data_IF_242618050017
#
_entry.id   IF_242618050017
#
_cell.length_a   1.000
_cell.length_b   1.000
_cell.length_c   1.000
_cell.angle_alpha   90.00
_cell.angle_beta   90.00
_cell.angle_gamma   90.00
#
_symmetry.space_group_name_H-M   'P 1'
#
loop_
_entity.id
_entity.type
_entity.pdbx_description
1 polymer ?
#
# COMPACT_ATOMS: atom_id res chain seq x y z
N UNK A 1 3.54 -52.23 -23.45
CA UNK A 1 4.43 -52.30 -24.68
C UNK A 1 4.84 -50.97 -24.97
N UNK A 2 6.43 -50.83 -25.15
CA UNK A 2 6.49 -49.19 -25.35
C UNK A 2 6.57 -49.07 -27.06
N UNK A 3 5.86 -48.17 -27.62
CA UNK A 3 5.75 -48.25 -28.94
C UNK A 3 7.15 -47.94 -29.86
N UNK A 4 8.37 -48.69 -30.14
CA UNK A 4 9.49 -48.04 -30.48
C UNK A 4 9.17 -48.21 -32.01
N UNK A 5 9.47 -47.29 -32.85
CA UNK A 5 9.52 -46.95 -33.99
C UNK A 5 10.93 -47.07 -34.65
N UNK A 6 10.82 -47.77 -36.02
CA UNK A 6 11.95 -47.92 -36.85
C UNK A 6 12.25 -46.88 -37.61
N UNK A 7 13.34 -46.29 -37.08
CA UNK A 7 13.78 -45.24 -38.19
C UNK A 7 15.06 -45.21 -38.41
N UNK A 8 14.88 -44.40 -39.29
CA UNK A 8 16.19 -44.32 -40.82
C UNK A 8 17.14 -43.32 -40.57
N UNK A 9 19.00 -43.83 -39.62
CA UNK A 9 19.41 -42.24 -40.33
C UNK A 9 20.58 -42.44 -41.29
N UNK A 10 20.76 -41.26 -41.60
CA UNK A 10 21.68 -41.45 -42.61
C UNK A 10 22.89 -40.05 -42.43
N UNK A 11 24.03 -41.00 -42.11
CA UNK A 11 24.99 -39.98 -41.75
C UNK A 11 26.60 -40.14 -42.99
N UNK A 12 26.67 -38.85 -43.77
CA UNK A 12 28.06 -39.30 -44.72
C UNK A 12 27.72 -40.27 -45.42
N UNK A 13 26.41 -40.06 -46.36
CA UNK A 13 26.06 -41.41 -47.16
C UNK A 13 25.67 -42.82 -46.52
N UNK A 14 26.15 -43.02 -45.73
CA UNK A 14 25.99 -44.02 -44.45
C UNK A 14 24.00 -44.10 -44.06
N UNK A 15 23.63 -45.43 -44.59
CA UNK A 15 22.36 -45.65 -43.74
C UNK A 15 22.13 -46.34 -42.60
N UNK A 16 21.71 -46.42 -41.51
CA UNK A 16 21.91 -46.97 -40.34
C UNK A 16 20.32 -46.81 -39.96
N UNK A 17 20.00 -48.44 -39.72
CA UNK A 17 18.17 -48.55 -39.36
C UNK A 17 18.40 -48.34 -37.44
N UNK A 18 17.76 -47.69 -37.12
CA UNK A 18 17.76 -47.90 -35.19
C UNK A 18 16.23 -47.91 -34.97
N UNK A 19 16.11 -48.95 -33.92
CA UNK A 19 14.92 -48.64 -33.27
C UNK A 19 14.26 -47.94 -31.56
N UNK A 20 13.58 -47.15 -31.95
CA UNK A 20 13.32 -46.26 -30.41
C UNK A 20 12.10 -45.76 -30.32
N UNK A 21 12.40 -44.73 -29.53
CA UNK A 21 11.05 -43.67 -29.12
C UNK A 21 10.99 -42.84 -29.75
N UNK A 22 12.35 -42.06 -30.82
CA UNK A 22 12.35 -40.76 -31.94
C UNK A 22 11.39 -41.25 -33.27
N UNK A 23 10.84 -39.69 -33.58
CA UNK A 23 10.54 -39.79 -34.92
C UNK A 23 11.42 -39.89 -35.84
N UNK A 24 10.78 -40.21 -37.43
CA UNK A 24 11.97 -40.41 -38.47
C UNK A 24 12.02 -38.99 -38.58
N UNK A 25 10.95 -37.79 -38.72
CA UNK A 25 11.60 -36.58 -38.70
C UNK A 25 12.64 -35.54 -37.95
N UNK A 26 12.46 -36.25 -36.33
CA UNK A 26 13.69 -35.83 -35.03
C UNK A 26 14.97 -36.39 -35.80
N UNK A 27 14.87 -37.87 -36.17
CA UNK A 27 16.27 -38.37 -36.25
C UNK A 27 16.71 -37.58 -37.51
N UNK A 28 15.95 -37.62 -39.05
CA UNK A 28 16.00 -36.29 -40.02
C UNK A 28 17.14 -35.54 -39.57
N UNK A 29 16.37 -34.58 -38.58
CA UNK A 29 17.09 -33.18 -38.17
C UNK A 29 18.42 -33.16 -37.31
N UNK A 30 18.62 -34.46 -36.49
CA UNK A 30 19.89 -34.60 -35.84
C UNK A 30 20.50 -35.10 -36.77
N UNK A 31 20.44 -36.16 -38.07
CA UNK A 31 20.89 -36.60 -38.78
C UNK A 31 21.87 -35.11 -39.91
N UNK A 32 20.83 -34.38 -40.11
CA UNK A 32 21.24 -33.18 -40.72
C UNK A 32 22.08 -31.87 -39.90
N UNK A 33 21.95 -32.05 -38.67
CA UNK A 33 22.72 -31.13 -37.55
C UNK A 33 24.32 -32.11 -37.63
N UNK A 34 24.43 -33.67 -37.42
CA UNK A 34 25.92 -34.23 -37.33
C UNK A 34 26.68 -33.77 -39.07
N UNK A 35 25.89 -34.21 -39.83
CA UNK A 35 26.69 -33.91 -41.17
C UNK A 35 26.69 -32.43 -40.93
N UNK A 36 26.16 -31.65 -41.24
CA UNK A 36 26.70 -29.74 -40.89
C UNK A 36 28.07 -29.91 -39.86
N UNK A 37 27.99 -30.70 -38.97
CA UNK A 37 29.16 -30.25 -38.19
C UNK A 37 30.63 -31.00 -38.70
N UNK A 38 30.06 -32.50 -39.01
CA UNK A 38 31.25 -33.44 -40.05
C UNK A 38 31.61 -32.27 -41.07
N UNK A 39 31.14 -31.18 -41.81
CA UNK A 39 30.94 -30.87 -42.99
C UNK A 39 32.01 -29.64 -42.72
N UNK A 40 31.79 -28.91 -41.50
CA UNK A 40 32.25 -27.78 -40.91
C UNK A 40 34.11 -28.51 -40.29
N UNK A 41 33.53 -29.51 -39.67
CA UNK A 41 35.24 -30.27 -39.43
C UNK A 41 36.20 -30.36 -40.43
N UNK A 42 35.56 -31.27 -42.03
CA UNK A 42 36.61 -31.82 -43.06
C UNK A 42 36.73 -30.40 -43.47
N UNK A 43 36.01 -29.46 -43.32
CA UNK A 43 36.27 -27.73 -43.77
C UNK A 43 37.58 -27.34 -43.31
N UNK A 44 37.91 -27.44 -42.40
CA UNK A 44 38.60 -27.15 -41.46
C UNK A 44 40.33 -27.96 -41.33
N UNK A 45 39.81 -29.39 -41.49
CA UNK A 45 41.16 -29.96 -41.71
C UNK A 45 40.93 -31.25 -43.06
N UNK A 46 40.78 -30.64 -44.22
CA UNK A 46 40.52 -31.70 -45.44
C UNK A 46 41.86 -32.99 -45.64
N UNK A 47 42.71 -33.29 -44.97
CA UNK A 47 43.39 -34.43 -44.71
C UNK A 47 42.89 -35.69 -43.77
N UNK A 48 41.84 -35.23 -42.63
CA UNK A 48 42.12 -35.98 -42.12
C UNK A 48 40.98 -37.15 -42.36
N UNK A 49 41.27 -38.33 -41.28
CA UNK A 49 40.68 -39.68 -41.52
C UNK A 49 38.80 -39.04 -40.81
N UNK A 50 38.19 -39.69 -41.80
CA UNK A 50 37.10 -40.27 -40.95
C UNK A 50 36.55 -40.21 -39.67
N UNK A 51 37.41 -41.04 -39.08
CA UNK A 51 37.44 -41.84 -37.43
C UNK A 51 37.79 -40.49 -36.58
N UNK A 52 38.61 -39.49 -37.12
CA UNK A 52 39.07 -38.38 -36.12
C UNK A 52 38.04 -37.20 -36.76
N UNK A 53 37.31 -37.14 -37.53
CA UNK A 53 36.30 -36.37 -37.97
C UNK A 53 35.09 -36.50 -36.97
N UNK A 54 35.03 -37.43 -36.99
CA UNK A 54 33.20 -38.42 -35.60
C UNK A 54 34.02 -38.19 -34.51
N UNK A 55 35.37 -38.12 -34.07
CA UNK A 55 35.62 -38.16 -32.44
C UNK A 55 35.82 -36.42 -32.11
N UNK A 56 35.73 -35.81 -33.52
CA UNK A 56 35.89 -33.62 -32.53
C UNK A 56 34.39 -33.70 -32.93
N UNK A 57 33.66 -34.03 -33.70
CA UNK A 57 32.32 -34.16 -34.34
C UNK A 57 31.32 -34.29 -32.54
N UNK A 58 31.78 -35.59 -31.99
CA UNK A 58 31.55 -36.53 -30.82
C UNK A 58 31.69 -34.96 -29.29
N UNK A 59 32.86 -34.52 -29.65
CA UNK A 59 33.75 -33.91 -28.61
C UNK A 59 32.71 -32.53 -28.50
N UNK A 60 32.60 -31.95 -30.08
CA UNK A 60 32.16 -30.81 -29.75
C UNK A 60 30.04 -30.84 -29.71
N UNK A 61 29.70 -32.06 -29.93
CA UNK A 61 28.33 -31.76 -29.69
C UNK A 61 28.52 -32.32 -27.79
N UNK A 62 29.53 -33.28 -27.54
CA UNK A 62 29.61 -33.25 -25.90
C UNK A 62 29.98 -31.93 -25.28
N UNK A 63 30.77 -30.91 -25.47
CA UNK A 63 30.80 -29.54 -25.20
C UNK A 63 29.48 -28.95 -25.12
N UNK A 64 28.43 -28.37 -26.58
CA UNK A 64 27.11 -27.96 -26.65
C UNK A 64 26.23 -28.39 -25.15
N UNK A 65 26.74 -29.75 -25.50
CA UNK A 65 25.66 -30.61 -24.36
C UNK A 65 26.07 -30.43 -22.81
N UNK A 66 27.23 -30.05 -22.46
CA UNK A 66 27.62 -29.62 -21.81
C UNK A 66 27.22 -28.00 -21.06
N UNK A 67 27.56 -27.56 -21.96
CA UNK A 67 27.25 -26.06 -21.80
C UNK A 67 25.66 -25.61 -21.52
N UNK A 68 24.94 -26.18 -22.45
CA UNK A 68 23.20 -25.97 -22.25
C UNK A 68 22.93 -26.41 -20.62
N UNK A 69 23.39 -27.87 -20.51
CA UNK A 69 23.08 -28.54 -19.04
C UNK A 69 23.52 -27.06 -18.06
N UNK A 70 24.89 -26.61 -18.09
CA UNK A 70 25.38 -25.26 -17.54
C UNK A 70 24.32 -24.27 -17.28
N UNK A 71 23.93 -23.93 -18.49
CA UNK A 71 23.08 -22.48 -18.40
C UNK A 71 21.47 -23.11 -18.02
N UNK A 72 20.66 -24.13 -18.26
CA UNK A 72 19.48 -24.50 -17.78
C UNK A 72 19.54 -24.85 -15.93
N UNK A 73 20.83 -25.32 -15.82
CA UNK A 73 20.77 -25.10 -14.13
C UNK A 73 21.05 -23.62 -13.81
N UNK A 74 21.58 -22.67 -14.31
CA UNK A 74 21.71 -21.27 -14.06
C UNK A 74 20.36 -20.85 -14.13
N UNK A 75 19.72 -21.12 -14.91
CA UNK A 75 18.08 -20.73 -15.57
C UNK A 75 17.27 -21.20 -14.26
N UNK A 76 17.53 -22.16 -13.65
CA UNK A 76 16.45 -23.08 -12.83
C UNK A 76 16.92 -22.63 -11.45
N UNK A 77 17.94 -22.29 -11.31
CA UNK A 77 18.68 -21.10 -9.89
C UNK A 77 17.87 -20.39 -9.89
N UNK A 78 17.75 -18.94 -10.65
CA UNK A 78 17.24 -17.96 -10.67
C UNK A 78 16.02 -18.24 -10.89
N UNK A 79 15.19 -19.34 -11.30
CA UNK A 79 13.90 -19.27 -11.30
C UNK A 79 13.60 -19.66 -9.93
N UNK A 80 14.40 -20.41 -9.31
CA UNK A 80 14.04 -20.35 -7.73
C UNK A 80 14.42 -19.35 -7.18
N UNK A 81 14.87 -18.48 -7.33
CA UNK A 81 14.74 -16.66 -6.69
C UNK A 81 13.60 -16.57 -6.80
N UNK A 82 13.08 -16.81 -7.41
CA UNK A 82 11.64 -16.40 -8.08
C UNK A 82 9.81 -16.90 -7.01
N UNK A 83 10.51 -17.24 -5.82
CA UNK A 83 9.87 -18.20 -4.80
C UNK A 83 9.74 -16.60 -3.91
N UNK A 84 10.97 -15.64 -4.37
CA UNK A 84 10.50 -14.66 -3.05
C UNK A 84 9.59 -14.04 -3.81
N UNK A 85 9.21 -13.90 -4.78
CA UNK A 85 7.54 -13.23 -5.44
C UNK A 85 6.35 -13.75 -4.40
N UNK A 86 6.65 -14.96 -4.16
CA UNK A 86 5.10 -15.29 -3.39
C UNK A 86 5.39 -14.37 -2.00
N UNK A 87 6.22 -13.86 -1.61
CA UNK A 87 6.52 -13.60 -0.18
C UNK A 87 6.16 -11.63 -0.72
N UNK A 88 6.79 -11.90 -1.73
CA UNK A 88 6.85 -10.26 -2.23
C UNK A 88 4.87 -9.94 -2.37
N UNK A 89 4.58 -11.02 -2.87
CA UNK A 89 3.21 -10.68 -3.47
C UNK A 89 2.01 -10.49 -1.98
N UNK A 90 2.80 -11.35 -0.75
CA UNK A 90 1.86 -11.36 0.73
C UNK A 90 2.20 -10.51 1.08
N UNK A 91 3.30 -9.93 1.19
CA UNK A 91 3.94 -8.71 1.82
C UNK A 91 2.87 -7.38 1.11
N UNK A 92 2.48 -6.92 0.15
CA UNK A 92 1.82 -6.36 -1.03
C UNK A 92 0.67 -6.45 -0.35
N UNK A 93 0.19 -7.30 -0.68
CA UNK A 93 -1.58 -8.06 0.07
C UNK A 93 -1.71 -7.30 1.66
N UNK A 94 -0.99 -7.54 2.29
CA UNK A 94 -0.77 -6.56 3.79
C UNK A 94 -0.66 -5.25 3.84
N UNK A 95 0.39 -4.75 2.85
CA UNK A 95 0.06 -3.46 2.63
C UNK A 95 -0.64 -2.79 2.63
N UNK A 96 -1.33 -3.55 1.29
CA UNK A 96 -3.50 -2.82 0.83
C UNK A 96 -3.90 -2.59 1.99
N UNK A 97 -4.22 -4.28 2.88
CA UNK A 97 -5.22 -4.23 4.08
C UNK A 97 -5.04 -2.71 5.32
N UNK A 98 -3.24 -2.68 5.14
CA UNK A 98 -3.01 -1.76 5.94
C UNK A 98 -3.45 -0.51 5.40
N UNK A 99 -3.13 0.10 4.42
CA UNK A 99 -3.50 1.03 3.37
C UNK A 99 -4.97 1.37 3.77
N UNK A 100 -5.97 0.54 3.73
CA UNK A 100 -7.44 0.39 3.48
C UNK A 100 -7.73 1.18 4.85
N UNK A 101 -7.48 0.31 5.86
CA UNK A 101 -7.73 0.90 6.93
C UNK A 101 -7.26 1.55 7.60
N UNK A 102 -6.29 2.22 6.87
CA UNK A 102 -5.93 3.38 7.86
C UNK A 102 -6.97 4.87 6.72
N UNK A 103 -7.27 4.51 5.61
CA UNK A 103 -8.24 5.58 4.89
C UNK A 103 -9.54 5.84 6.04
N UNK A 104 -10.34 4.38 6.19
CA UNK A 104 -11.44 3.94 7.02
C UNK A 104 -10.87 5.04 8.06
N UNK A 105 -9.86 4.93 9.01
CA UNK A 105 -9.35 5.66 10.60
C UNK A 105 -9.75 7.37 9.73
N UNK A 106 -8.81 7.28 8.82
CA UNK A 106 -8.52 9.12 8.97
C UNK A 106 -10.22 9.29 8.55
N UNK A 107 -10.85 8.40 7.60
CA UNK A 107 -12.42 9.33 7.41
C UNK A 107 -13.11 9.49 8.90
N UNK A 108 -13.26 8.19 9.60
CA UNK A 108 -13.52 8.70 10.79
C UNK A 108 -12.79 9.76 12.15
N UNK A 109 -11.93 9.80 11.41
CA UNK A 109 -11.17 11.18 12.78
C UNK A 109 -11.87 12.30 12.19
N UNK A 110 -11.76 12.43 10.42
CA UNK A 110 -12.41 13.74 10.18
C UNK A 110 -13.51 14.23 10.40
N UNK A 111 -14.98 13.09 10.43
CA UNK A 111 -15.85 13.25 10.84
C UNK A 111 -16.43 13.70 12.28
N UNK A 112 -15.32 13.01 13.41
CA UNK A 112 -15.34 13.36 14.32
C UNK A 112 -14.34 14.82 14.27
N UNK A 113 -13.65 15.67 13.94
CA UNK A 113 -13.00 16.38 14.17
C UNK A 113 -14.00 17.74 13.67
N UNK A 114 -15.24 17.24 12.68
CA UNK A 114 -16.35 18.50 12.01
C UNK A 114 -16.94 18.39 13.35
N UNK A 115 -17.39 17.69 13.99
CA UNK A 115 -17.96 17.65 15.00
C UNK A 115 -17.67 18.19 16.32
N UNK A 116 -16.72 18.03 16.15
CA UNK A 116 -16.09 18.90 17.53
C UNK A 116 -15.83 20.39 16.84
N UNK A 117 -15.84 20.43 16.21
CA UNK A 117 -15.85 21.66 15.58
C UNK A 117 -17.20 22.39 15.73
N UNK A 118 -18.46 21.81 15.51
CA UNK A 118 -19.80 22.29 15.51
C UNK A 118 -19.93 22.66 17.11
N UNK A 119 -19.27 21.65 17.70
CA UNK A 119 -19.74 21.62 19.64
C UNK A 119 -18.62 22.78 20.09
N UNK A 120 -17.66 23.32 19.25
CA UNK A 120 -16.88 24.31 19.71
C UNK A 120 -17.85 25.42 19.78
N UNK A 121 -18.53 25.48 18.28
CA UNK A 121 -18.77 26.64 18.09
C UNK A 121 -20.56 26.84 18.72
N UNK A 122 -21.40 26.05 19.14
CA UNK A 122 -22.38 25.61 19.81
C UNK A 122 -21.62 26.52 21.58
N UNK A 123 -20.66 25.64 22.25
CA UNK A 123 -20.26 26.64 23.55
C UNK A 123 -19.64 27.90 23.33
N UNK A 124 -18.91 28.43 22.12
CA UNK A 124 -18.73 29.71 21.75
C UNK A 124 -20.34 30.36 21.50
N UNK A 125 -20.76 30.17 21.17
CA UNK A 125 -22.09 31.36 21.41
C UNK A 125 -22.83 31.09 22.20
N UNK A 126 -23.14 29.62 23.05
CA UNK A 126 -23.58 30.43 24.52
C UNK A 126 -23.08 30.99 25.48
N UNK A 127 -21.57 30.58 25.48
CA UNK A 127 -20.85 31.45 26.28
C UNK A 127 -20.80 33.02 26.39
N UNK A 128 -21.09 33.23 24.94
CA UNK A 128 -21.26 35.21 24.67
C UNK A 128 -22.94 35.18 25.10
N UNK A 129 -23.85 34.57 25.00
CA UNK A 129 -24.95 34.61 25.35
C UNK A 129 -24.80 34.68 27.04
N UNK A 130 -24.11 33.93 27.82
CA UNK A 130 -24.13 34.36 28.99
C UNK A 130 -23.06 35.52 29.76
N UNK A 131 -22.50 35.78 28.92
CA UNK A 131 -21.51 37.24 28.95
C UNK A 131 -22.38 38.57 28.49
N UNK A 132 -23.49 38.04 27.78
CA UNK A 132 -24.07 39.05 27.70
C UNK A 132 -25.11 39.72 28.69
N UNK A 133 -25.98 38.41 29.69
CA UNK A 133 -26.60 38.30 30.25
C UNK A 133 -25.77 38.66 31.74
N UNK A 134 -24.75 38.62 31.88
CA UNK A 134 -23.96 39.11 33.00
C UNK A 134 -23.68 40.46 32.59
N UNK A 135 -23.88 40.72 31.69
CA UNK A 135 -23.30 42.64 31.45
C UNK A 135 -24.31 43.48 31.63
N UNK A 136 -25.82 43.03 31.45
CA UNK A 136 -27.34 43.34 31.66
C UNK A 136 -27.62 43.24 33.22
N UNK A 137 -27.00 42.08 33.62
CA UNK A 137 -27.63 41.90 35.09
C UNK A 137 -26.57 43.21 35.89
N UNK A 138 -25.31 43.09 35.81
CA UNK A 138 -24.24 43.73 36.43
C UNK A 138 -25.19 45.37 36.33
N UNK A 139 -25.43 45.69 35.21
CA UNK A 139 -26.14 47.10 34.89
C UNK A 139 -27.85 46.85 35.82
N UNK A 140 -28.49 45.95 35.62
CA UNK A 140 -29.74 46.23 36.73
C UNK A 140 -29.13 46.33 37.74
N UNK A 141 -28.44 45.61 38.61
CA UNK A 141 -27.89 45.77 40.19
C UNK A 141 -27.64 46.97 40.35
N UNK A 142 -26.72 48.10 39.39
CA UNK A 142 -26.80 49.50 39.64
C UNK A 142 -27.40 50.42 39.21
N UNK A 143 -28.87 50.18 38.81
CA UNK A 143 -30.06 50.65 38.74
C UNK A 143 -30.64 50.34 39.74
N UNK A 144 -30.76 49.43 40.41
CA UNK A 144 -31.95 49.10 41.77
C UNK A 144 -31.09 49.54 42.69
N UNK A 145 -29.39 49.80 42.94
CA UNK A 145 -29.09 50.37 44.02
C UNK A 145 -29.22 51.76 43.63
N UNK A 146 -29.39 52.45 42.86
CA UNK A 146 -29.61 53.86 42.43
C UNK A 146 -30.89 53.57 43.02
N UNK A 147 -31.87 52.97 42.90
CA UNK A 147 -33.01 52.86 43.10
C UNK A 147 -33.25 52.66 44.96
N UNK A 148 -33.12 52.12 45.50
CA UNK A 148 -33.12 51.72 46.48
C UNK A 148 -32.19 53.16 47.91
N UNK A 149 -31.15 53.98 47.03
CA UNK A 149 -30.52 55.06 47.67
C UNK A 149 -31.73 56.00 47.00
N UNK A 150 -32.10 56.37 46.09
CA UNK A 150 -33.09 57.44 46.14
C UNK A 150 -34.42 57.27 46.79
N UNK A 151 -34.84 56.17 47.23
CA UNK A 151 -36.22 55.71 48.39
C UNK A 151 -35.74 55.72 49.44
N UNK A 152 -33.98 55.83 50.13
CA UNK A 152 -33.84 55.93 51.41
C UNK A 152 -33.53 57.11 51.22
N UNK A 153 -33.50 58.01 50.70
CA UNK A 153 -33.66 59.02 50.71
C UNK A 153 -35.13 59.94 51.04
N UNK A 154 -35.50 59.35 50.49
CA UNK A 154 -37.08 59.78 50.63
C UNK A 154 -37.59 59.39 51.55
N UNK A 155 -37.40 58.22 52.38
CA UNK A 155 -37.94 57.33 53.54
C UNK A 155 -37.32 58.94 54.78
N UNK A 156 -35.84 58.69 54.64
CA UNK A 156 -35.10 59.99 55.36
C UNK A 156 -36.00 61.41 55.89
N UNK A 157 -36.18 61.91 54.50
CA UNK A 157 -36.98 62.83 54.73
C UNK A 157 -38.43 63.57 55.34
N UNK A 158 -39.09 62.22 54.84
CA UNK A 158 -40.45 61.84 55.40
C UNK A 158 -40.16 61.61 57.01
N UNK A 159 -39.16 61.11 57.53
CA UNK A 159 -38.93 60.76 58.70
C UNK A 159 -38.24 62.41 59.66
N UNK A 160 -37.86 62.78 58.81
CA UNK A 160 -37.53 64.24 59.63
C UNK A 160 -39.09 64.89 59.66
N UNK A 161 -39.54 65.04 58.22
CA UNK A 161 -40.87 66.04 58.49
C UNK A 161 -42.09 65.53 59.66
N UNK A 162 -41.93 63.93 59.51
CA UNK A 162 -42.39 63.62 60.68
C UNK A 162 -42.04 63.86 62.34
N UNK A 163 -40.93 64.06 62.58
CA UNK A 163 -40.07 64.63 63.90
C UNK A 163 -40.68 66.46 63.81
N UNK A 164 -40.39 66.94 63.18
CA UNK A 164 -40.90 68.23 62.92
C UNK A 164 -42.02 68.60 63.44
N UNK A 165 -43.64 67.41 62.59
CA UNK A 165 -44.58 67.75 63.03
C UNK A 165 -44.96 68.06 63.97
N UNK A 166 -44.47 66.45 64.97
CA UNK A 166 -44.41 66.00 66.17
C UNK A 166 -43.95 67.18 67.28
N UNK A 167 -42.71 67.63 67.12
CA UNK A 167 -42.44 68.99 68.15
C UNK A 167 -43.18 69.91 67.78
N UNK A 168 -43.81 70.27 66.55
CA UNK A 168 -44.95 71.27 66.75
C UNK A 168 -46.30 71.48 67.34
N UNK A 169 -46.73 70.05 67.00
CA UNK A 169 -47.79 69.83 68.02
C UNK A 169 -47.48 69.46 69.74
N UNK A 170 -46.43 69.26 69.99
CA UNK A 170 -46.11 69.43 71.79
C UNK A 170 -45.89 71.00 72.10
N UNK A 171 -45.75 71.62 71.17
CA UNK A 171 -45.20 73.05 71.38
C UNK A 171 -46.44 74.09 71.42
N UNK A 172 -47.75 73.68 70.88
CA UNK A 172 -48.91 74.25 70.81
C UNK A 172 -50.11 73.87 72.25
N UNK A 173 -49.66 72.76 73.02
CA UNK A 173 -50.11 72.52 74.76
C UNK A 173 -49.17 73.00 75.65
#
# INVERSE_FOLDING_TARGET
MENKNKVIAKVQGAEYTLVGEITQEHMDEICETVNDMLLDVKKSNPLMNKNMALLLCTLNLSEELKNRQRTNDELRAQIGNLENIKELKEQIRIYKEYADRNNEIYQELSLENDRLKEEMDTVRNTLEQYNKKIKQYKYDIEESRKTILDLQNQLFESQIELVKANKNINSEE
#
